data_IF_273886175799
#
_entry.id   IF_273886175799
#
_cell.length_a   1.000
_cell.length_b   1.000
_cell.length_c   1.000
_cell.angle_alpha   90.00
_cell.angle_beta   90.00
_cell.angle_gamma   90.00
#
_symmetry.space_group_name_H-M   'P 1'
#
loop_
_entity.id
_entity.type
_entity.pdbx_description
1 polymer ?
#
# COMPACT_ATOMS: atom_id res chain seq x y z
N UNK A 1 -2.11 41.37 -33.78
CA UNK A 1 -3.28 40.77 -33.65
C UNK A 1 -3.03 39.15 -33.62
N UNK A 2 -2.35 38.32 -32.90
CA UNK A 2 -2.69 36.95 -32.98
C UNK A 2 -4.02 36.38 -32.43
N UNK A 3 -4.66 35.47 -33.11
CA UNK A 3 -5.81 34.65 -33.27
C UNK A 3 -5.62 34.09 -32.21
N UNK A 4 -6.56 34.18 -30.60
CA UNK A 4 -6.24 32.75 -30.19
C UNK A 4 -7.65 32.46 -30.13
N UNK A 5 -6.64 30.47 -30.17
CA UNK A 5 -8.03 29.77 -30.33
C UNK A 5 -8.48 29.64 -28.94
N UNK A 6 -9.97 29.18 -29.24
CA UNK A 6 -10.90 29.16 -28.30
C UNK A 6 -10.78 27.53 -27.57
N UNK A 7 -10.44 26.76 -28.27
CA UNK A 7 -10.42 25.66 -27.61
C UNK A 7 -9.25 25.11 -26.63
N UNK A 8 -8.58 25.67 -26.39
CA UNK A 8 -7.59 25.06 -25.41
C UNK A 8 -8.45 25.22 -23.77
N UNK A 9 -9.08 24.06 -23.81
CA UNK A 9 -9.82 24.18 -22.55
C UNK A 9 -8.78 22.79 -21.79
N UNK A 10 -7.59 23.21 -20.99
CA UNK A 10 -6.75 22.50 -20.19
C UNK A 10 -7.82 21.61 -19.46
N UNK A 11 -8.51 20.66 -20.17
CA UNK A 11 -9.76 19.86 -18.83
C UNK A 11 -9.22 18.56 -18.60
N UNK A 12 -7.89 17.74 -18.96
CA UNK A 12 -7.43 16.39 -18.71
C UNK A 12 -6.69 16.38 -17.42
N UNK A 13 -7.20 16.61 -16.34
CA UNK A 13 -5.69 16.66 -14.62
C UNK A 13 -6.93 15.29 -14.14
N UNK A 14 -7.87 15.10 -14.37
CA UNK A 14 -8.75 14.03 -13.51
C UNK A 14 -8.54 12.86 -14.15
N UNK A 15 -7.44 12.33 -14.55
CA UNK A 15 -7.32 11.07 -14.62
C UNK A 15 -7.80 9.88 -13.95
N UNK A 16 -9.32 9.45 -14.80
CA UNK A 16 -9.79 8.67 -13.78
C UNK A 16 -8.93 7.58 -13.20
N UNK A 17 -8.73 6.97 -12.39
CA UNK A 17 -7.89 6.05 -11.77
C UNK A 17 -8.10 4.47 -11.82
N UNK A 18 -9.65 4.61 -11.81
CA UNK A 18 -10.40 3.32 -11.88
C UNK A 18 -10.26 2.76 -12.87
N UNK A 19 -9.90 3.30 -14.54
CA UNK A 19 -9.72 2.81 -15.73
C UNK A 19 -8.29 3.12 -15.74
N UNK A 20 -7.37 3.43 -15.19
CA UNK A 20 -5.87 2.91 -15.55
C UNK A 20 -5.86 1.97 -14.61
N UNK A 21 -4.56 1.39 -16.14
CA UNK A 21 -3.97 0.04 -15.70
C UNK A 21 -2.38 0.87 -15.55
N UNK A 22 -1.48 -0.32 -14.32
CA UNK A 22 0.08 0.04 -14.27
C UNK A 22 0.56 -1.34 -14.10
N UNK A 23 1.98 -1.18 -15.30
CA UNK A 23 2.60 -2.24 -14.83
C UNK A 23 3.31 -2.59 -14.49
N UNK A 24 3.52 -3.16 -12.81
CA UNK A 24 4.54 -3.57 -11.74
C UNK A 24 5.57 -4.74 -12.58
N UNK A 25 6.57 -5.14 -11.73
CA UNK A 25 7.19 -6.32 -11.85
C UNK A 25 6.75 -7.70 -12.45
N UNK A 26 5.83 -7.92 -11.60
CA UNK A 26 4.25 -8.93 -11.55
C UNK A 26 3.52 -9.34 -11.95
N UNK A 27 3.43 -7.80 -12.98
CA UNK A 27 1.74 -8.12 -13.76
C UNK A 27 1.28 -6.51 -13.89
N UNK A 28 0.34 -6.42 -14.84
CA UNK A 28 -0.39 -5.15 -15.09
C UNK A 28 -1.81 -5.53 -13.99
N UNK A 29 -2.10 -4.34 -13.33
CA UNK A 29 -3.16 -4.49 -12.12
C UNK A 29 -4.10 -3.17 -12.44
N UNK A 30 -5.25 -3.04 -12.02
CA UNK A 30 -6.24 -1.51 -11.98
C UNK A 30 -5.47 -0.73 -11.28
N UNK A 31 -4.98 0.55 -11.30
CA UNK A 31 -4.77 2.01 -10.35
C UNK A 31 -4.74 1.79 -8.83
N UNK A 32 -6.42 1.75 -8.57
CA UNK A 32 -6.33 1.51 -7.15
C UNK A 32 -5.36 0.68 -6.59
N UNK A 33 -5.42 -0.44 -7.68
CA UNK A 33 -4.57 -2.00 -7.04
C UNK A 33 -3.15 -1.17 -6.36
N UNK A 34 -2.72 -1.12 -8.16
CA UNK A 34 -1.32 0.14 -7.99
C UNK A 34 -0.91 0.84 -6.77
N UNK A 35 -2.05 1.44 -6.72
CA UNK A 35 -1.51 2.77 -5.38
C UNK A 35 -1.55 1.86 -4.36
N UNK A 36 -2.71 1.47 -4.02
CA UNK A 36 -2.40 0.08 -2.65
C UNK A 36 -0.97 -0.21 -2.29
N UNK A 37 -0.75 -1.05 -3.93
CA UNK A 37 0.57 -2.14 -3.30
C UNK A 37 1.60 -1.18 -3.43
N UNK A 38 1.60 -0.01 -3.88
CA UNK A 38 3.17 1.18 -3.66
C UNK A 38 3.03 1.62 -1.92
N UNK A 39 1.80 1.95 -1.43
CA UNK A 39 1.59 2.91 -0.54
C UNK A 39 1.85 1.56 0.53
N UNK A 40 1.47 0.31 0.36
CA UNK A 40 2.00 -0.84 1.38
C UNK A 40 3.39 -0.99 1.35
N UNK A 41 4.18 -0.72 0.14
CA UNK A 41 5.80 -0.50 0.42
C UNK A 41 5.96 0.01 1.05
N UNK A 42 5.46 1.20 1.12
CA UNK A 42 6.47 2.38 1.47
C UNK A 42 6.10 2.29 3.17
N UNK A 43 4.90 1.71 3.72
CA UNK A 43 4.35 2.02 4.89
C UNK A 43 4.86 0.50 5.53
N UNK A 44 4.93 -0.58 4.78
CA UNK A 44 5.75 -1.97 5.27
C UNK A 44 7.10 -1.53 5.34
N UNK A 45 8.04 -1.10 4.58
CA UNK A 45 9.54 -0.59 4.19
C UNK A 45 10.00 0.31 5.54
N UNK A 46 8.77 1.23 5.67
CA UNK A 46 8.89 2.28 6.97
C UNK A 46 9.03 1.81 8.24
N UNK A 47 8.07 0.31 8.54
CA UNK A 47 8.41 -0.09 9.60
C UNK A 47 9.48 -1.06 9.88
N UNK A 48 10.20 -1.76 8.94
CA UNK A 48 11.11 -2.36 8.68
C UNK A 48 12.64 -1.46 9.29
N UNK A 49 12.84 -0.27 8.39
CA UNK A 49 13.53 1.03 8.50
C UNK A 49 13.75 1.35 10.12
N UNK A 50 12.43 1.36 10.53
CA UNK A 50 12.55 1.91 12.34
C UNK A 50 12.67 1.11 13.06
N UNK A 51 12.45 -0.42 12.77
CA UNK A 51 12.78 -1.55 13.73
C UNK A 51 14.56 -1.55 13.91
N UNK A 52 14.99 -1.47 12.60
CA UNK A 52 16.42 -1.64 12.39
C UNK A 52 17.67 -0.89 12.62
N UNK A 53 16.52 0.55 13.42
CA UNK A 53 17.41 1.58 14.01
C UNK A 53 16.70 2.15 15.36
N UNK A 54 15.79 1.59 15.77
CA UNK A 54 15.51 1.67 17.32
C UNK A 54 14.54 2.48 17.25
N UNK A 55 14.03 3.14 16.62
CA UNK A 55 13.17 4.37 16.24
C UNK A 55 11.71 4.06 15.99
N UNK A 56 11.18 2.86 16.87
CA UNK A 56 9.27 2.57 16.54
C UNK A 56 8.42 4.03 17.03
N UNK A 57 8.45 5.03 17.83
CA UNK A 57 8.30 5.99 17.92
C UNK A 57 7.98 7.09 16.69
N UNK A 58 8.86 6.35 15.65
CA UNK A 58 8.35 6.97 14.06
C UNK A 58 7.53 6.44 13.94
N UNK A 59 7.19 5.46 13.90
CA UNK A 59 5.97 4.82 12.79
C UNK A 59 4.87 5.59 13.13
N UNK A 60 4.13 5.78 12.31
CA UNK A 60 2.51 6.33 12.18
C UNK A 60 1.15 5.33 12.41
N UNK A 61 1.13 4.93 13.90
CA UNK A 61 0.31 3.77 14.35
C UNK A 61 -1.13 3.79 13.87
N UNK A 62 -1.79 5.26 13.04
CA UNK A 62 -2.54 5.41 12.73
C UNK A 62 -3.03 4.75 11.29
N UNK A 63 -1.87 5.15 10.51
CA UNK A 63 -1.96 4.69 9.40
C UNK A 63 -2.02 3.34 9.01
N UNK A 64 -0.90 2.89 9.81
CA UNK A 64 -0.61 1.53 9.71
C UNK A 64 -2.63 0.85 10.33
N UNK A 65 -3.22 1.21 11.49
CA UNK A 65 -4.10 0.76 11.50
C UNK A 65 -5.33 0.58 10.15
N UNK A 66 -5.08 1.89 9.72
CA UNK A 66 -6.02 1.87 7.86
C UNK A 66 -5.76 1.21 7.05
N UNK A 67 -4.26 1.11 6.92
CA UNK A 67 -3.59 0.32 5.97
C UNK A 67 -4.15 -1.36 6.31
N UNK A 68 -3.57 -1.63 7.99
CA UNK A 68 -4.46 -3.17 8.14
C UNK A 68 -5.59 -3.30 7.88
N UNK A 69 -6.68 -2.49 8.16
CA UNK A 69 -8.40 -1.90 7.82
C UNK A 69 -8.20 -2.87 6.56
N UNK A 70 -7.90 -1.83 5.68
CA UNK A 70 -7.81 -1.87 4.55
C UNK A 70 -7.53 -2.98 3.66
N UNK A 71 -6.13 -4.13 4.36
CA UNK A 71 -5.76 -5.02 4.11
C UNK A 71 -6.75 -6.84 4.48
N UNK A 72 -7.54 -6.09 6.24
CA UNK A 72 -8.18 -7.50 6.10
C UNK A 72 -9.12 -8.10 5.49
N UNK A 73 -9.72 -7.57 4.69
CA UNK A 73 -10.84 -7.90 3.62
C UNK A 73 -10.52 -8.78 2.15
N UNK A 74 -8.93 -8.55 2.13
CA UNK A 74 -8.55 -9.17 0.56
C UNK A 74 -8.36 -10.40 0.97
N UNK A 75 -8.19 -11.32 -0.30
CA UNK A 75 -7.31 -12.10 -0.83
C UNK A 75 -6.45 -12.52 -0.14
N UNK A 76 -5.74 -12.46 0.81
CA UNK A 76 -4.07 -12.58 1.25
C UNK A 76 -3.39 -13.43 0.69
N UNK A 77 -4.88 -14.56 0.37
CA UNK A 77 -3.97 -16.30 0.07
C UNK A 77 -3.50 -16.03 -1.69
N UNK A 78 -4.12 -15.08 -2.23
CA UNK A 78 -3.73 -14.80 -3.56
C UNK A 78 -2.33 -13.65 -3.77
N UNK A 79 -2.05 -13.60 -2.92
CA UNK A 79 -0.55 -13.07 -2.68
C UNK A 79 0.30 -14.08 -1.84
N UNK A 80 0.06 -14.57 -0.94
CA UNK A 80 0.90 -15.99 -0.30
C UNK A 80 1.11 -16.93 -1.38
N UNK A 81 0.35 -17.53 -2.28
CA UNK A 81 0.88 -18.11 -3.34
C UNK A 81 1.78 -18.11 -4.42
N UNK A 82 2.01 -16.80 -4.45
CA UNK A 82 2.90 -16.34 -5.76
C UNK A 82 4.04 -16.30 -4.82
N UNK A 83 3.95 -16.14 -3.02
CA UNK A 83 5.37 -16.11 -2.46
C UNK A 83 5.60 -14.42 -2.25
N UNK A 84 4.43 -13.72 -2.77
CA UNK A 84 4.94 -11.97 -1.82
C UNK A 84 4.35 -11.83 -0.87
N UNK A 85 4.14 -12.39 0.17
CA UNK A 85 3.81 -12.55 1.49
C UNK A 85 4.15 -13.65 2.37
N UNK A 86 4.55 -13.95 3.44
CA UNK A 86 4.63 -15.33 4.31
C UNK A 86 3.29 -15.36 4.68
N UNK A 87 3.64 -17.11 5.47
CA UNK A 87 2.17 -17.55 6.09
C UNK A 87 1.92 -16.55 7.43
N UNK A 88 0.85 -15.98 7.89
CA UNK A 88 0.06 -15.03 8.47
C UNK A 88 0.92 -15.68 10.08
N UNK A 89 1.31 -14.95 11.08
CA UNK A 89 1.49 -15.14 12.21
C UNK A 89 0.81 -14.24 12.96
N UNK A 90 0.94 -15.30 14.74
CA UNK A 90 -0.01 -14.61 15.37
C UNK A 90 0.75 -12.97 16.02
N UNK A 91 -0.12 -12.33 16.53
CA UNK A 91 0.14 -10.95 17.01
C UNK A 91 -0.81 -11.17 18.35
N UNK A 92 0.08 -10.80 19.32
CA UNK A 92 -0.84 -10.54 21.07
C UNK A 92 -1.83 -9.59 20.79
N UNK A 93 -3.03 -9.69 21.50
CA UNK A 93 -4.29 -8.94 21.08
C UNK A 93 -3.91 -7.38 21.39
N UNK A 94 -3.37 -7.03 22.39
CA UNK A 94 -2.86 -5.24 22.63
C UNK A 94 -1.55 -5.08 21.69
N UNK A 95 -1.40 -5.98 20.69
CA UNK A 95 -0.05 -5.63 20.00
C UNK A 95 -0.46 -4.44 19.03
N UNK A 96 0.58 -3.38 19.10
CA UNK A 96 0.93 -2.32 18.55
C UNK A 96 0.29 -2.00 16.78
N UNK A 97 -0.69 -1.34 15.99
CA UNK A 97 -1.10 -1.89 14.94
C UNK A 97 0.14 -2.14 13.98
N UNK A 98 1.54 -1.75 14.20
CA UNK A 98 2.47 -1.90 12.79
C UNK A 98 2.64 -3.32 13.03
N UNK A 99 2.45 -4.29 14.22
CA UNK A 99 2.87 -5.12 14.76
C UNK A 99 2.22 -6.37 14.22
N UNK A 100 0.54 -5.90 14.21
CA UNK A 100 -0.83 -6.74 13.92
C UNK A 100 -0.08 -6.75 12.37
N UNK A 101 -0.04 -5.23 11.89
CA UNK A 101 0.46 -5.59 10.51
C UNK A 101 1.44 -6.62 9.64
N UNK A 102 2.41 -6.85 10.26
CA UNK A 102 3.95 -7.25 10.14
C UNK A 102 3.22 -8.69 10.44
N UNK A 103 2.51 -9.15 11.45
CA UNK A 103 2.15 -10.62 11.82
C UNK A 103 1.47 -10.60 10.47
N UNK A 104 0.39 -10.29 10.02
CA UNK A 104 -0.59 -10.44 8.61
C UNK A 104 0.44 -10.86 7.49
N UNK A 105 1.25 -9.92 7.64
CA UNK A 105 2.22 -9.81 5.98
C UNK A 105 2.90 -11.59 6.36
N UNK A 106 3.47 -11.97 7.80
CA UNK A 106 3.75 -13.24 7.77
C UNK A 106 5.47 -12.76 7.99
N UNK A 107 5.58 -11.52 8.55
CA UNK A 107 6.74 -11.09 9.25
C UNK A 107 7.16 -11.46 10.42
N UNK A 108 8.07 -11.56 11.00
CA UNK A 108 8.44 -11.26 12.96
C UNK A 108 8.45 -10.16 13.20
N UNK A 109 7.71 -9.89 14.09
CA UNK A 109 7.76 -8.40 15.32
C UNK A 109 8.55 -8.89 15.98
#
# INVERSE_FOLDING_TARGET
MHHADPTDTDTDTDTDLAKVKVRLGFGTVPGPMAALIHLSEILVHGIDLALAIDRTDLVDQQMREELLAHMRPMDMDAFRRPRMFGPQKSAPECALAHERLLALLGRAV
#
